data_IF_304474425538
#
_entry.id   IF_304474425538
#
_cell.length_a   1.000
_cell.length_b   1.000
_cell.length_c   1.000
_cell.angle_alpha   90.00
_cell.angle_beta   90.00
_cell.angle_gamma   90.00
#
_symmetry.space_group_name_H-M   'P 1'
#
loop_
_entity.id
_entity.type
_entity.pdbx_description
1 polymer ?
#
# COMPACT_ATOMS: atom_id res chain seq x y z
N UNK A 1 17.19 -54.51 -3.45
CA UNK A 1 17.45 -54.55 -5.17
C UNK A 1 16.47 -52.95 -5.21
N UNK A 2 17.27 -52.33 -5.43
CA UNK A 2 16.78 -50.68 -6.43
C UNK A 2 17.22 -50.72 -7.28
N UNK A 3 16.27 -50.03 -8.11
CA UNK A 3 16.35 -50.06 -9.88
C UNK A 3 16.76 -48.24 -9.83
N UNK A 4 16.94 -47.50 -10.87
CA UNK A 4 18.00 -46.67 -10.90
C UNK A 4 17.44 -45.03 -11.59
N UNK A 5 18.45 -44.17 -10.64
CA UNK A 5 18.60 -42.82 -11.06
C UNK A 5 19.72 -42.58 -12.63
N UNK A 6 18.94 -41.66 -13.99
CA UNK A 6 19.47 -41.61 -14.75
C UNK A 6 18.58 -40.41 -15.44
N UNK A 7 19.27 -39.26 -15.10
CA UNK A 7 18.64 -38.13 -16.03
C UNK A 7 19.98 -36.66 -15.76
N UNK A 8 20.82 -36.62 -16.82
CA UNK A 8 20.94 -36.32 -17.90
C UNK A 8 20.27 -34.73 -18.02
N UNK A 9 21.49 -33.43 -17.74
CA UNK A 9 21.49 -32.25 -18.42
C UNK A 9 20.33 -31.57 -19.20
N UNK A 10 19.89 -30.70 -18.95
CA UNK A 10 20.20 -29.76 -20.19
C UNK A 10 20.06 -27.75 -19.15
N UNK A 11 20.77 -26.98 -19.52
CA UNK A 11 20.57 -25.40 -18.95
C UNK A 11 20.55 -25.10 -20.78
N UNK A 12 19.23 -23.89 -21.09
CA UNK A 12 19.32 -23.36 -21.91
C UNK A 12 19.39 -22.14 -21.93
N UNK A 13 20.15 -22.03 -22.81
CA UNK A 13 20.90 -20.91 -24.17
C UNK A 13 20.15 -19.74 -23.59
N UNK A 14 20.44 -18.53 -24.42
CA UNK A 14 20.61 -17.31 -25.37
C UNK A 14 19.65 -16.31 -24.67
N UNK A 15 20.18 -14.74 -24.31
CA UNK A 15 19.38 -13.93 -24.66
C UNK A 15 20.20 -13.32 -25.72
N UNK A 16 19.47 -12.70 -26.61
CA UNK A 16 19.61 -12.15 -28.01
C UNK A 16 19.55 -10.64 -27.99
N UNK A 17 20.62 -10.31 -28.32
CA UNK A 17 20.62 -8.28 -28.01
C UNK A 17 20.48 -8.05 -29.94
N UNK A 18 19.60 -7.80 -30.17
CA UNK A 18 20.00 -7.24 -31.75
C UNK A 18 20.84 -5.94 -32.10
N UNK A 19 21.33 -6.07 -32.41
CA UNK A 19 22.82 -5.10 -32.92
C UNK A 19 21.49 -4.61 -34.42
N UNK A 20 22.25 -2.56 -34.49
CA UNK A 20 21.75 -2.04 -35.59
C UNK A 20 23.25 -1.53 -36.07
N UNK A 21 23.58 -1.48 -37.29
CA UNK A 21 24.57 -0.83 -37.89
C UNK A 21 23.71 0.07 -38.74
N UNK A 22 24.53 1.27 -38.83
CA UNK A 22 25.05 2.49 -40.06
C UNK A 22 24.70 2.46 -41.21
N UNK A 23 23.69 3.58 -42.08
CA UNK A 23 24.40 5.19 -42.26
C UNK A 23 24.03 5.36 -43.28
N UNK A 24 23.23 6.58 -43.72
CA UNK A 24 23.53 7.69 -44.39
C UNK A 24 23.12 9.09 -44.51
N UNK A 25 23.94 9.58 -44.75
CA UNK A 25 24.59 10.89 -45.40
C UNK A 25 23.50 12.42 -44.89
N UNK A 26 23.99 13.51 -44.79
CA UNK A 26 23.68 14.87 -44.42
C UNK A 26 23.08 15.71 -45.83
N UNK A 27 22.36 16.50 -45.33
CA UNK A 27 22.75 17.83 -45.62
C UNK A 27 22.66 18.78 -44.54
N UNK A 28 23.80 19.81 -44.74
CA UNK A 28 24.48 21.07 -44.23
C UNK A 28 23.27 22.37 -43.79
N UNK A 29 22.88 22.69 -42.87
CA UNK A 29 22.51 23.81 -42.77
C UNK A 29 23.11 24.56 -41.37
N UNK A 30 24.02 25.61 -41.05
CA UNK A 30 24.61 26.04 -39.81
C UNK A 30 23.77 26.73 -39.37
N UNK A 31 24.20 26.63 -37.89
CA UNK A 31 23.74 28.11 -36.69
C UNK A 31 24.32 27.58 -35.53
N UNK A 32 25.73 28.71 -35.19
CA UNK A 32 26.52 28.71 -34.23
C UNK A 32 25.41 28.75 -32.87
N UNK A 33 25.68 27.94 -32.16
CA UNK A 33 25.53 28.48 -30.38
C UNK A 33 26.46 29.16 -30.16
N UNK A 34 26.82 30.24 -29.56
CA UNK A 34 27.25 31.45 -28.57
C UNK A 34 27.58 30.45 -27.57
N UNK A 35 29.21 30.34 -27.69
CA UNK A 35 29.74 30.40 -25.94
C UNK A 35 29.39 29.94 -24.91
N UNK A 36 29.49 28.58 -24.68
CA UNK A 36 29.56 27.85 -23.45
C UNK A 36 30.76 27.70 -23.00
N UNK A 37 30.85 28.56 -21.83
CA UNK A 37 31.63 28.95 -21.19
C UNK A 37 32.51 27.54 -20.83
N UNK A 38 33.57 27.03 -20.05
CA UNK A 38 34.05 25.75 -19.50
C UNK A 38 33.36 26.31 -17.90
N UNK A 39 32.85 25.28 -17.34
CA UNK A 39 32.08 25.44 -16.14
C UNK A 39 34.06 24.77 -15.38
N UNK A 40 34.22 25.62 -14.58
CA UNK A 40 35.45 25.08 -13.67
C UNK A 40 34.89 24.01 -12.56
N UNK A 41 35.80 22.93 -12.76
CA UNK A 41 36.11 22.25 -11.40
C UNK A 41 35.20 22.82 -10.38
N UNK A 42 35.74 23.76 -9.89
CA UNK A 42 35.16 24.81 -8.89
C UNK A 42 33.79 24.84 -8.88
N UNK A 43 32.78 25.01 -9.83
CA UNK A 43 31.97 25.49 -9.96
C UNK A 43 30.89 24.29 -10.04
N UNK A 44 31.51 22.96 -10.24
CA UNK A 44 30.73 21.58 -10.18
C UNK A 44 30.95 21.40 -9.02
N UNK A 45 32.14 21.40 -8.26
CA UNK A 45 32.15 21.46 -7.03
C UNK A 45 31.31 22.52 -5.95
N UNK A 46 31.54 23.25 -6.34
CA UNK A 46 30.32 24.29 -5.19
C UNK A 46 28.55 23.74 -5.82
N UNK A 47 28.00 23.48 -7.17
CA UNK A 47 27.33 23.07 -7.53
C UNK A 47 26.94 21.83 -6.52
N UNK A 48 27.58 20.57 -6.51
CA UNK A 48 27.44 19.41 -6.21
C UNK A 48 27.70 19.82 -4.62
N UNK A 49 28.25 20.95 -3.78
CA UNK A 49 28.26 20.93 -2.29
C UNK A 49 26.59 21.62 -2.06
N UNK A 50 26.80 22.14 -2.79
CA UNK A 50 25.12 23.12 -2.77
C UNK A 50 23.57 22.23 -2.88
N UNK A 51 24.16 21.15 -3.78
CA UNK A 51 23.20 19.98 -4.09
C UNK A 51 23.37 19.12 -2.90
N UNK A 52 24.12 18.85 -2.31
CA UNK A 52 24.73 18.29 -0.82
C UNK A 52 24.30 18.85 0.27
N UNK A 53 24.07 19.96 0.66
CA UNK A 53 23.52 20.94 1.58
C UNK A 53 21.66 20.82 1.02
N UNK A 54 21.44 20.65 -0.09
CA UNK A 54 20.04 20.76 -0.88
C UNK A 54 19.31 19.56 -0.21
N UNK A 55 19.88 18.66 -0.68
CA UNK A 55 19.99 17.34 0.24
C UNK A 55 20.22 17.12 1.73
N UNK A 56 20.64 17.45 2.53
CA UNK A 56 20.83 17.27 3.47
C UNK A 56 19.85 18.16 4.21
N UNK A 57 19.30 19.26 3.46
CA UNK A 57 18.07 19.97 4.00
C UNK A 57 16.68 19.37 3.39
N UNK A 58 16.55 18.56 2.30
CA UNK A 58 15.41 17.77 1.87
C UNK A 58 15.86 16.08 2.70
N UNK A 59 16.77 15.77 3.26
CA UNK A 59 17.08 14.58 3.89
C UNK A 59 17.09 15.14 5.50
N UNK A 60 16.98 16.07 5.64
CA UNK A 60 16.17 16.47 6.99
C UNK A 60 15.05 15.84 7.19
N UNK A 61 15.01 14.81 6.60
CA UNK A 61 14.01 13.30 7.10
C UNK A 61 13.71 14.66 8.63
N UNK A 62 12.34 15.36 8.63
CA UNK A 62 12.02 15.87 10.20
C UNK A 62 11.87 14.61 11.04
N UNK A 63 13.02 14.11 12.14
CA UNK A 63 12.15 12.91 12.19
C UNK A 63 10.91 12.88 13.40
N UNK A 64 10.31 12.16 13.44
CA UNK A 64 8.73 12.32 14.39
C UNK A 64 9.56 12.99 15.67
N UNK A 65 8.50 14.24 15.67
CA UNK A 65 8.61 15.02 16.92
C UNK A 65 8.53 14.14 17.77
N UNK A 66 9.05 14.29 19.25
CA UNK A 66 9.05 13.32 20.14
C UNK A 66 8.82 14.45 21.01
N UNK A 67 7.45 13.70 21.98
CA UNK A 67 7.21 14.67 23.05
C UNK A 67 6.51 13.45 24.21
N UNK A 68 7.06 13.86 25.58
CA UNK A 68 6.68 13.58 26.86
C UNK A 68 4.91 13.67 27.12
N UNK A 69 4.14 12.40 27.94
CA UNK A 69 3.29 12.47 27.93
C UNK A 69 2.16 13.36 28.58
N UNK A 70 3.06 14.01 29.66
CA UNK A 70 2.76 15.59 30.70
C UNK A 70 2.81 16.57 29.28
N UNK A 71 4.08 16.86 28.70
CA UNK A 71 3.77 18.09 27.54
C UNK A 71 2.96 17.65 26.52
N UNK A 72 2.04 16.77 26.07
CA UNK A 72 1.78 16.17 25.11
C UNK A 72 0.24 16.99 25.48
N UNK A 73 0.19 16.69 27.09
CA UNK A 73 -1.37 17.23 27.66
C UNK A 73 -1.63 18.00 27.62
N UNK A 74 -0.68 19.13 28.09
CA UNK A 74 -0.74 20.61 28.00
C UNK A 74 -0.70 21.05 26.54
N UNK A 75 -0.30 20.79 26.06
CA UNK A 75 -0.04 21.22 23.88
C UNK A 75 -1.18 20.33 22.70
N UNK A 76 -1.89 19.50 23.62
CA UNK A 76 -3.03 19.05 22.59
C UNK A 76 -3.90 19.67 21.88
N UNK A 77 -3.89 21.11 21.69
CA UNK A 77 -4.58 21.48 20.29
C UNK A 77 -3.14 21.97 19.82
N UNK A 78 -1.99 22.12 19.67
CA UNK A 78 -1.50 22.40 18.70
C UNK A 78 -0.97 20.83 18.20
N UNK A 79 -0.86 19.80 19.22
CA UNK A 79 -0.48 18.50 18.40
C UNK A 79 -1.62 18.30 17.77
N UNK A 80 -2.70 18.79 17.85
CA UNK A 80 -3.76 18.35 17.11
C UNK A 80 -3.97 18.45 15.70
N UNK A 81 -3.60 20.35 15.64
CA UNK A 81 -2.95 21.15 14.25
C UNK A 81 -1.54 20.12 13.41
N UNK A 82 -0.96 19.82 14.40
CA UNK A 82 0.49 19.70 13.65
C UNK A 82 -0.14 18.41 12.84
N UNK A 83 -0.66 17.35 13.49
CA UNK A 83 -1.22 16.17 12.61
C UNK A 83 -2.08 16.57 11.78
N UNK A 84 -3.20 17.40 11.93
CA UNK A 84 -3.93 17.88 10.66
C UNK A 84 -2.55 18.64 9.22
N UNK A 85 -1.69 18.98 9.72
CA UNK A 85 -0.43 19.77 8.81
C UNK A 85 0.09 18.35 8.06
N UNK A 86 -0.13 17.31 8.50
CA UNK A 86 0.89 15.53 8.19
C UNK A 86 2.07 15.67 8.81
N UNK A 87 2.51 16.34 9.97
CA UNK A 87 3.50 16.62 10.80
C UNK A 87 2.77 14.87 12.28
N UNK A 88 3.35 13.94 11.84
CA UNK A 88 3.22 13.01 13.11
C UNK A 88 4.15 13.30 14.09
N UNK A 89 3.47 13.05 15.35
CA UNK A 89 3.82 13.16 16.80
C UNK A 89 4.03 11.93 17.53
N UNK A 90 5.28 11.69 17.81
CA UNK A 90 5.76 10.67 18.69
C UNK A 90 5.49 11.03 20.41
N UNK A 91 4.45 10.41 21.06
CA UNK A 91 4.23 10.94 22.72
C UNK A 91 5.03 9.64 23.68
N UNK A 92 5.56 10.17 24.40
CA UNK A 92 6.28 9.27 25.13
C UNK A 92 5.95 8.82 26.43
N UNK A 93 5.61 7.93 27.21
CA UNK A 93 5.24 7.62 28.54
C UNK A 93 6.33 7.04 29.79
N UNK A 94 6.65 7.44 30.63
CA UNK A 94 7.34 6.39 31.69
C UNK A 94 6.59 4.93 31.53
N UNK A 95 7.03 3.94 31.08
CA UNK A 95 7.12 2.70 31.44
C UNK A 95 6.28 2.32 30.79
N UNK A 96 5.82 2.55 29.43
CA UNK A 96 4.89 2.20 28.22
C UNK A 96 5.22 2.60 27.27
N UNK A 97 4.98 1.76 26.01
CA UNK A 97 5.29 1.97 24.76
C UNK A 97 4.97 3.19 24.05
N UNK A 98 5.75 4.06 23.06
CA UNK A 98 5.54 5.39 22.71
C UNK A 98 3.93 5.03 21.97
N UNK A 99 3.27 6.52 21.63
CA UNK A 99 2.68 6.04 20.72
C UNK A 99 2.53 6.80 19.77
N UNK A 100 2.09 7.20 18.61
CA UNK A 100 1.68 8.28 17.71
C UNK A 100 0.21 8.79 17.01
N UNK A 101 0.35 9.97 17.15
CA UNK A 101 -0.73 10.58 16.82
C UNK A 101 0.01 11.29 14.95
N UNK A 102 -1.19 11.08 14.33
CA UNK A 102 -1.37 10.88 13.08
C UNK A 102 -2.71 11.74 12.58
N UNK A 103 -3.06 12.77 11.54
CA UNK A 103 -4.20 12.95 11.01
C UNK A 103 -5.13 11.38 10.91
N UNK A 104 -6.31 11.84 10.51
CA UNK A 104 -7.35 10.92 10.07
C UNK A 104 -6.64 10.46 8.69
N UNK A 105 -6.48 11.21 7.91
CA UNK A 105 -6.16 11.13 6.39
C UNK A 105 -5.05 10.32 6.27
N UNK A 106 -4.13 10.55 7.23
CA UNK A 106 -2.80 9.99 7.15
C UNK A 106 -3.20 8.74 7.80
N UNK A 107 -3.95 8.32 8.23
CA UNK A 107 -4.10 6.79 8.92
C UNK A 107 -4.72 6.20 7.60
N UNK A 108 -5.80 6.62 7.04
CA UNK A 108 -6.73 6.43 5.67
C UNK A 108 -5.27 6.09 4.97
N UNK A 109 -4.48 7.12 4.34
CA UNK A 109 -3.56 6.84 3.45
C UNK A 109 -2.58 5.48 3.44
N UNK A 110 -2.50 5.11 4.77
CA UNK A 110 -1.37 4.17 5.39
C UNK A 110 -2.02 2.70 5.64
N UNK A 111 -3.32 2.89 5.44
CA UNK A 111 -4.22 1.54 5.66
C UNK A 111 -4.33 1.68 4.17
N UNK A 112 -4.14 2.38 2.81
CA UNK A 112 -4.85 2.04 1.71
C UNK A 112 -4.52 1.15 1.12
N UNK A 113 -3.46 0.13 1.13
CA UNK A 113 -2.76 -0.78 0.84
C UNK A 113 -3.55 -2.04 1.37
N UNK A 114 -4.50 -1.78 2.28
CA UNK A 114 -4.72 -3.32 3.04
C UNK A 114 -6.35 -3.51 2.79
N UNK A 115 -6.47 -3.85 1.03
CA UNK A 115 -7.95 -4.26 0.67
C UNK A 115 -8.74 -5.31 0.96
N UNK A 116 -9.48 -5.80 0.87
CA UNK A 116 -10.68 -6.42 1.22
C UNK A 116 -10.91 -7.38 0.04
N UNK A 117 -11.12 -8.75 -0.17
CA UNK A 117 -11.08 -9.42 -1.09
C UNK A 117 -12.41 -10.42 -0.61
N UNK A 118 -13.56 -10.35 -0.43
CA UNK A 118 -14.82 -11.28 -0.45
C UNK A 118 -15.07 -12.22 -1.30
N UNK A 119 -14.91 -13.39 -1.14
CA UNK A 119 -15.28 -14.26 -1.92
C UNK A 119 -16.54 -14.53 -2.08
N UNK A 120 -17.90 -14.79 -2.63
CA UNK A 120 -19.08 -15.10 -2.74
C UNK A 120 -18.82 -16.23 -3.11
N UNK A 121 -19.91 -17.05 -2.46
CA UNK A 121 -20.18 -18.47 -2.86
C UNK A 121 -21.49 -18.62 -2.80
N UNK A 122 -22.13 -19.79 -3.96
CA UNK A 122 -23.36 -19.71 -4.06
C UNK A 122 -23.42 -21.72 -4.18
N UNK A 123 -24.46 -21.84 -3.55
CA UNK A 123 -24.52 -23.81 -3.19
C UNK A 123 -26.16 -23.89 -2.44
N UNK A 124 -26.68 -24.95 -3.50
CA UNK A 124 -27.91 -25.44 -2.91
C UNK A 124 -29.07 -24.61 -2.42
N UNK A 125 -29.05 -23.34 -2.75
CA UNK A 125 -29.78 -22.57 -2.54
C UNK A 125 -29.51 -20.96 -1.41
N UNK A 126 -28.33 -21.27 -0.82
CA UNK A 126 -27.94 -20.51 -0.02
C UNK A 126 -26.75 -19.63 -0.82
N UNK A 127 -26.30 -18.56 0.18
CA UNK A 127 -25.29 -17.54 -0.40
C UNK A 127 -24.30 -17.73 0.93
N UNK A 128 -22.80 -17.47 0.48
CA UNK A 128 -22.34 -17.26 1.67
C UNK A 128 -20.90 -15.95 0.89
N UNK A 129 -20.57 -15.83 2.00
CA UNK A 129 -19.40 -14.72 1.71
C UNK A 129 -18.61 -14.65 2.81
N UNK A 130 -17.28 -15.22 2.02
CA UNK A 130 -16.03 -15.31 3.21
C UNK A 130 -15.08 -14.62 2.89
N UNK A 131 -14.46 -13.76 3.93
CA UNK A 131 -13.53 -12.81 3.92
C UNK A 131 -12.26 -13.10 4.56
N UNK A 132 -11.60 -13.38 3.70
CA UNK A 132 -10.11 -14.14 4.46
C UNK A 132 -9.41 -13.15 5.08
N UNK A 133 -9.38 -11.90 4.97
CA UNK A 133 -8.00 -11.34 6.04
C UNK A 133 -8.53 -11.46 7.25
N UNK A 134 -9.89 -11.43 7.86
CA UNK A 134 -10.41 -11.45 9.23
C UNK A 134 -10.45 -12.88 9.23
N UNK A 135 -10.81 -14.04 8.49
CA UNK A 135 -11.55 -15.14 8.55
C UNK A 135 -12.80 -14.98 8.77
N UNK A 136 -13.78 -14.17 8.76
CA UNK A 136 -14.72 -13.71 8.93
C UNK A 136 -15.82 -14.59 7.48
N UNK A 137 -16.84 -14.96 8.17
CA UNK A 137 -18.41 -15.89 7.25
C UNK A 137 -19.29 -14.90 7.82
N UNK A 138 -19.89 -14.52 6.47
CA UNK A 138 -21.59 -14.18 6.48
C UNK A 138 -22.48 -15.39 5.75
N UNK A 139 -23.40 -15.98 6.08
CA UNK A 139 -24.16 -16.55 5.56
C UNK A 139 -25.67 -16.16 4.83
N UNK A 140 -26.46 -16.72 4.24
CA UNK A 140 -28.31 -16.08 4.02
C UNK A 140 -28.76 -17.32 3.04
N UNK A 141 -30.10 -16.87 3.11
CA UNK A 141 -31.03 -17.15 1.75
C UNK A 141 -30.59 -16.21 0.66
N UNK A 142 -30.39 -15.18 0.67
CA UNK A 142 -30.20 -14.14 0.02
C UNK A 142 -28.27 -13.72 -0.24
N UNK A 143 -28.19 -12.68 -1.04
CA UNK A 143 -27.01 -11.98 -0.65
C UNK A 143 -27.04 -11.07 0.45
N UNK A 144 -27.68 -10.55 0.16
CA UNK A 144 -28.34 -8.99 1.46
C UNK A 144 -28.12 -10.15 2.74
N UNK A 145 -28.85 -11.30 2.97
CA UNK A 145 -29.16 -11.88 4.23
C UNK A 145 -27.59 -11.96 4.63
N UNK A 146 -26.99 -12.46 3.87
CA UNK A 146 -25.27 -13.17 3.78
C UNK A 146 -24.74 -11.99 4.13
N UNK A 147 -24.58 -10.41 3.61
CA UNK A 147 -23.90 -9.62 4.13
C UNK A 147 -24.21 -8.84 5.30
N UNK A 148 -25.49 -8.73 5.73
CA UNK A 148 -25.91 -8.46 6.89
C UNK A 148 -25.36 -9.62 8.06
N UNK A 149 -25.28 -10.29 8.06
CA UNK A 149 -24.61 -11.55 8.82
C UNK A 149 -23.13 -11.29 9.07
N UNK A 150 -22.16 -11.01 7.74
CA UNK A 150 -21.13 -10.83 7.72
C UNK A 150 -20.67 -9.70 8.75
N UNK A 151 -21.92 -8.33 9.04
CA UNK A 151 -21.43 -7.19 9.45
C UNK A 151 -21.65 -7.58 10.93
N UNK A 152 -22.33 -8.11 11.02
CA UNK A 152 -22.92 -8.76 12.86
C UNK A 152 -21.28 -9.45 12.81
N UNK A 153 -20.81 -10.24 12.23
CA UNK A 153 -19.85 -10.98 12.67
C UNK A 153 -18.86 -9.85 12.96
N UNK A 154 -18.97 -8.57 12.01
CA UNK A 154 -17.44 -8.04 11.83
C UNK A 154 -17.90 -7.04 13.54
N UNK A 155 -19.04 -7.03 13.65
CA UNK A 155 -19.08 -5.86 14.98
C UNK A 155 -19.26 -6.70 16.29
N UNK A 156 -19.32 -8.23 16.19
CA UNK A 156 -18.90 -9.03 17.31
C UNK A 156 -17.44 -9.13 17.13
N UNK A 157 -16.65 -9.18 16.24
CA UNK A 157 -15.12 -9.41 16.43
C UNK A 157 -14.47 -7.61 17.09
N UNK A 158 -15.61 -6.54 16.42
CA UNK A 158 -14.55 -5.12 16.84
C UNK A 158 -14.88 -5.46 18.50
N UNK A 159 -15.80 -5.86 18.96
CA UNK A 159 -16.44 -5.45 20.17
C UNK A 159 -15.92 -6.68 21.49
N UNK A 160 -15.15 -7.50 20.87
CA UNK A 160 -14.10 -8.56 21.35
C UNK A 160 -12.76 -7.90 21.54
N UNK A 161 -12.48 -7.09 20.21
CA UNK A 161 -11.01 -6.12 20.26
C UNK A 161 -10.91 -5.11 21.53
N UNK A 162 -12.39 -4.66 21.53
CA UNK A 162 -12.74 -3.49 22.44
C UNK A 162 -12.46 -3.63 23.63
N UNK A 163 -13.09 -5.04 24.34
CA UNK A 163 -13.21 -5.28 25.76
C UNK A 163 -11.79 -5.98 25.89
N UNK A 164 -10.97 -6.71 25.21
CA UNK A 164 -9.51 -7.41 25.30
C UNK A 164 -7.91 -6.80 24.52
N UNK A 165 -7.36 -5.80 25.84
CA UNK A 165 -6.32 -5.82 25.05
C UNK A 165 -5.18 -6.80 25.02
N UNK A 166 -5.71 -7.91 25.14
CA UNK A 166 -5.01 -9.38 25.24
C UNK A 166 -5.24 -9.79 23.56
N UNK A 167 -6.56 -9.80 23.64
CA UNK A 167 -6.74 -10.17 22.12
C UNK A 167 -6.09 -9.45 20.99
N UNK A 168 -5.94 -8.07 21.43
CA UNK A 168 -5.60 -7.19 20.52
C UNK A 168 -4.33 -7.78 19.84
N UNK A 169 -3.01 -8.25 20.59
CA UNK A 169 -1.37 -8.69 20.66
C UNK A 169 -1.66 -10.55 20.86
N UNK A 170 -2.71 -10.78 20.72
CA UNK A 170 -2.49 -12.82 19.69
C UNK A 170 -2.16 -12.59 18.30
N UNK A 171 -1.23 -13.67 18.16
CA UNK A 171 -0.19 -13.41 16.65
C UNK A 171 -1.23 -13.57 15.72
N UNK A 172 -2.96 -14.28 15.94
CA UNK A 172 -3.37 -14.73 14.42
C UNK A 172 -4.46 -12.77 14.34
N UNK A 173 -4.26 -11.96 15.49
CA UNK A 173 -4.89 -10.69 15.52
C UNK A 173 -3.62 -9.78 15.02
N UNK A 174 -2.74 -9.88 15.41
CA UNK A 174 -1.74 -8.41 15.43
C UNK A 174 -1.48 -8.32 13.51
N UNK A 175 -1.31 -9.47 13.25
CA UNK A 175 -1.15 -9.33 11.37
C UNK A 175 -2.23 -9.36 10.62
N UNK A 176 -3.36 -8.81 11.25
CA UNK A 176 -4.37 -8.40 10.87
C UNK A 176 -5.24 -7.41 11.23
N UNK A 177 -4.28 -6.46 12.14
CA UNK A 177 -4.37 -5.46 12.86
C UNK A 177 -4.85 -3.84 11.46
N UNK A 178 -4.39 -4.02 10.57
CA UNK A 178 -4.75 -3.22 9.54
C UNK A 178 -5.48 -3.08 8.80
N UNK A 179 -6.45 -4.21 8.39
CA UNK A 179 -7.73 -4.16 8.33
C UNK A 179 -9.09 -4.22 9.21
N UNK A 180 -8.63 -4.39 10.39
CA UNK A 180 -9.61 -4.22 11.47
C UNK A 180 -9.68 -2.38 11.73
N UNK A 181 -8.44 -2.03 11.71
CA UNK A 181 -8.11 -0.27 11.76
C UNK A 181 -9.28 0.46 10.41
N UNK A 182 -9.30 -0.05 9.55
CA UNK A 182 -10.04 0.34 8.01
C UNK A 182 -11.41 -0.04 8.61
N UNK A 183 -11.78 -1.24 9.12
CA UNK A 183 -13.43 -1.33 9.33
C UNK A 183 -13.47 -0.20 11.12
N UNK A 184 -12.78 -0.12 11.83
CA UNK A 184 -13.00 0.82 12.89
C UNK A 184 -12.69 1.95 12.30
N UNK A 185 -12.39 3.04 11.67
CA UNK A 185 -12.31 4.03 10.64
C UNK A 185 -13.91 4.20 10.30
N UNK A 186 -14.42 3.32 9.60
CA UNK A 186 -15.63 3.44 9.13
C UNK A 186 -16.48 3.88 9.90
N UNK A 187 -17.35 4.52 9.32
CA UNK A 187 -18.78 5.75 10.06
C UNK A 187 -19.91 4.57 10.22
N UNK A 188 -20.06 3.92 9.51
CA UNK A 188 -21.66 3.21 8.89
C UNK A 188 -21.23 2.07 8.54
N UNK A 189 -22.03 1.34 8.84
CA UNK A 189 -22.24 -0.30 7.93
C UNK A 189 -22.18 0.14 6.25
N UNK A 190 -22.80 1.20 6.05
CA UNK A 190 -23.02 1.64 4.56
C UNK A 190 -21.40 1.40 4.13
N UNK A 191 -20.41 2.48 4.57
CA UNK A 191 -19.01 2.96 3.97
C UNK A 191 -18.52 1.56 4.57
N UNK A 192 -18.36 0.37 5.72
CA UNK A 192 -18.19 -0.39 5.95
C UNK A 192 -18.37 -1.60 4.64
N UNK A 193 -19.47 -1.66 4.23
CA UNK A 193 -19.93 -2.46 2.89
C UNK A 193 -19.47 -1.75 1.37
N UNK A 194 -18.66 -0.55 1.41
CA UNK A 194 -18.20 0.11 0.66
C UNK A 194 -16.81 -0.70 0.64
N UNK A 195 -16.28 -0.55 1.70
CA UNK A 195 -14.84 -0.85 1.95
C UNK A 195 -14.66 -2.56 1.69
N UNK A 196 -15.59 -3.64 1.97
CA UNK A 196 -15.91 -4.63 1.71
C UNK A 196 -15.88 -5.13 0.55
N UNK A 197 -16.71 -4.53 -0.61
CA UNK A 197 -16.99 -4.54 -2.14
C UNK A 197 -16.68 -3.57 -3.32
N UNK A 198 -15.74 -3.09 -2.68
CA UNK A 198 -15.20 -1.66 -3.77
C UNK A 198 -15.11 -2.49 -4.76
N UNK A 199 -15.93 -1.92 -6.32
CA UNK A 199 -14.59 -2.15 -7.54
C UNK A 199 -13.10 -1.67 -7.20
N UNK A 200 -12.83 -3.07 -7.61
CA UNK A 200 -11.13 -2.89 -7.94
C UNK A 200 -11.02 -2.17 -8.97
N UNK A 201 -10.38 -1.19 -8.85
CA UNK A 201 -9.40 0.20 -9.53
C UNK A 201 -8.30 -0.79 -10.26
N UNK A 202 -9.14 -1.21 -11.30
CA UNK A 202 -8.06 -2.01 -12.14
C UNK A 202 -8.68 -3.18 -13.43
N UNK A 203 -9.70 -3.15 -13.48
CA UNK A 203 -10.18 -4.62 -14.35
C UNK A 203 -10.60 -3.60 -15.83
N UNK A 204 -10.41 -2.88 -15.76
CA UNK A 204 -10.82 -3.08 -17.55
C UNK A 204 -10.42 -4.31 -18.04
N UNK A 205 -11.21 -5.04 -18.27
CA UNK A 205 -11.25 -6.02 -18.74
C UNK A 205 -10.40 -6.05 -20.29
N UNK A 206 -9.44 -6.68 -20.66
CA UNK A 206 -8.45 -7.30 -21.56
C UNK A 206 -9.27 -8.16 -22.46
N UNK A 207 -10.49 -7.79 -22.56
CA UNK A 207 -10.65 -8.72 -23.44
C UNK A 207 -9.92 -10.01 -24.67
N UNK A 208 -9.55 -10.84 -24.56
CA UNK A 208 -8.65 -11.47 -25.26
C UNK A 208 -9.72 -11.49 -26.87
N UNK A 209 -8.57 -10.13 -27.41
CA UNK A 209 -8.90 -10.03 -29.32
C UNK A 209 -8.78 -11.47 -29.64
N UNK A 210 -9.61 -11.98 -29.92
CA UNK A 210 -9.88 -13.33 -30.91
C UNK A 210 -8.86 -12.95 -32.00
N UNK A 211 -8.33 -14.31 -32.64
CA UNK A 211 -7.16 -13.80 -34.27
C UNK A 211 -8.11 -13.56 -35.15
N UNK A 212 -8.28 -12.42 -35.96
CA UNK A 212 -8.90 -12.32 -37.07
C UNK A 212 -8.57 -13.48 -38.44
N UNK A 213 -9.33 -14.52 -38.61
CA UNK A 213 -9.10 -14.85 -39.60
C UNK A 213 -9.10 -14.35 -40.89
N UNK A 214 -7.94 -14.11 -41.31
CA UNK A 214 -8.01 -13.78 -43.02
C UNK A 214 -8.29 -14.84 -43.82
N UNK A 215 -9.61 -14.35 -44.38
CA UNK A 215 -10.32 -15.39 -45.76
C UNK A 215 -10.26 -14.04 -46.87
N UNK A 216 -9.36 -15.02 -47.90
CA UNK A 216 -9.38 -14.65 -49.09
C UNK A 216 -8.25 -13.73 -49.76
#
# INVERSE_FOLDING_TARGET
MAAPHSMQNFAPAWFSVPQFEQVKRIPSYARRPKHTQPVTPSALLRQLSDNLTTWQRLVQIRSVQQVPYSEARAALADLFEDALAHLPTRIERRRAAPAVLISREDLRALLAGFEFHPEVLFEAGRVGIWLPELALWGHGSTFEDARAELLEEIDELLAQLAASARLRGAPNIADRLPWIYRLMDAESDEERLELLFAEPAGTSQEEPRAPVAARA
#
